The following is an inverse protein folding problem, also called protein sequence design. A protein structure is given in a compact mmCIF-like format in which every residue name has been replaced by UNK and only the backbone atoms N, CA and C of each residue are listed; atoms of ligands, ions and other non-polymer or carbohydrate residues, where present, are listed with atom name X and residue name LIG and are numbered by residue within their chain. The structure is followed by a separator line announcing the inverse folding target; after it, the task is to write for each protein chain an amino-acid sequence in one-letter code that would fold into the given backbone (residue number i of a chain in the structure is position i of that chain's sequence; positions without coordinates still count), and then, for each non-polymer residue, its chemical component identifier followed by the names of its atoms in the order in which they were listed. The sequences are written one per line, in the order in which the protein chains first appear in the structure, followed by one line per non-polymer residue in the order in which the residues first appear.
data_IF_248430100807
#
_entry.id   IF_248430100807
#
_cell.length_a   1.000
_cell.length_b   1.000
_cell.length_c   1.000
_cell.angle_alpha   90.00
_cell.angle_beta   90.00
_cell.angle_gamma   90.00
#
_symmetry.space_group_name_H-M   'P 1'
#
loop_
_entity.id
_entity.type
_entity.pdbx_description
1 polymer ?
#
# COMPACT_ATOMS: atom_id res chain seq x y z
N UNK A 1 67.55 27.74 -44.90
CA UNK A 1 66.76 26.05 -45.14
C UNK A 1 66.76 25.53 -43.90
N UNK A 2 64.92 26.28 -42.93
CA UNK A 2 65.03 25.91 -41.74
C UNK A 2 63.13 25.35 -42.12
N UNK A 3 62.50 23.52 -42.13
CA UNK A 3 61.70 23.12 -42.06
C UNK A 3 61.23 23.08 -40.63
N UNK A 4 60.14 23.79 -40.70
CA UNK A 4 59.22 23.34 -39.18
C UNK A 4 58.30 22.31 -39.36
N UNK A 5 58.19 21.51 -38.66
CA UNK A 5 57.04 20.41 -38.16
C UNK A 5 55.89 21.09 -37.73
N UNK A 6 55.37 20.84 -37.74
CA UNK A 6 53.67 21.36 -37.03
C UNK A 6 53.39 19.53 -36.92
N UNK A 7 53.80 19.29 -35.67
CA UNK A 7 53.01 18.49 -34.68
C UNK A 7 51.59 18.98 -34.45
N UNK A 8 50.39 18.05 -34.88
CA UNK A 8 48.78 18.16 -34.90
C UNK A 8 48.92 17.05 -33.91
N UNK A 9 48.26 17.31 -32.87
CA UNK A 9 47.81 16.64 -30.97
C UNK A 9 46.78 16.68 -31.78
N UNK A 10 46.48 15.40 -32.14
CA UNK A 10 44.90 14.81 -32.05
C UNK A 10 44.33 14.40 -30.58
N UNK A 11 43.44 15.64 -29.87
CA UNK A 11 42.60 15.38 -29.02
C UNK A 11 41.48 14.24 -29.21
N UNK A 12 41.77 13.16 -28.88
CA UNK A 12 40.71 11.52 -29.09
C UNK A 12 39.58 12.15 -27.73
N UNK A 13 38.39 12.84 -27.71
CA UNK A 13 37.06 12.80 -27.39
C UNK A 13 36.64 11.48 -26.74
N UNK A 14 36.82 10.65 -26.02
CA UNK A 14 35.91 9.60 -25.20
C UNK A 14 35.12 10.04 -24.71
N UNK A 15 33.77 10.00 -25.90
CA UNK A 15 32.51 9.95 -25.18
C UNK A 15 32.52 9.00 -24.18
N UNK A 16 32.41 8.57 -22.81
CA UNK A 16 31.95 8.23 -21.36
C UNK A 16 29.85 7.91 -21.91
N UNK A 17 29.91 6.41 -22.61
CA UNK A 17 28.20 6.86 -22.64
C UNK A 17 28.15 6.19 -21.45
N UNK A 18 28.16 6.60 -20.78
CA UNK A 18 26.89 6.50 -19.22
C UNK A 18 25.80 5.67 -19.40
N UNK A 19 25.86 4.43 -19.84
CA UNK A 19 24.21 3.33 -19.78
C UNK A 19 23.84 3.73 -18.89
N UNK A 20 22.51 4.52 -18.69
CA UNK A 20 21.90 4.60 -17.79
C UNK A 20 20.81 2.88 -17.83
N UNK A 21 21.18 2.34 -16.99
CA UNK A 21 20.77 0.55 -16.81
C UNK A 21 18.88 1.57 -16.04
N UNK A 22 18.00 2.01 -17.09
CA UNK A 22 16.22 2.27 -16.40
C UNK A 22 16.07 0.52 -15.84
N UNK A 23 16.51 0.83 -14.58
CA UNK A 23 15.48 -0.28 -13.77
C UNK A 23 14.37 0.06 -14.12
N UNK A 24 13.83 -1.03 -14.88
CA UNK A 24 12.16 -1.09 -15.01
C UNK A 24 11.73 -1.53 -13.68
N UNK A 25 10.97 -0.74 -12.86
CA UNK A 25 10.47 -0.97 -11.73
C UNK A 25 9.36 -1.37 -12.65
N UNK A 26 8.95 -3.29 -12.63
CA UNK A 26 7.45 -3.74 -13.05
C UNK A 26 6.73 -3.38 -12.00
N UNK A 27 5.50 -1.94 -12.12
CA UNK A 27 4.80 -2.02 -10.74
C UNK A 27 4.59 -3.47 -11.03
N UNK A 28 4.01 -3.41 -8.89
CA UNK A 28 3.14 -4.55 -8.83
C UNK A 28 2.01 -4.94 -9.03
N UNK A 29 1.74 -6.29 -9.55
CA UNK A 29 0.53 -7.15 -9.88
C UNK A 29 -0.24 -7.53 -8.58
N UNK A 30 -2.03 -6.82 -8.52
CA UNK A 30 -2.67 -7.15 -7.55
C UNK A 30 -3.81 -7.37 -8.32
N UNK A 31 -4.48 -8.68 -8.52
CA UNK A 31 -5.57 -8.67 -8.96
C UNK A 31 -5.46 -9.04 -10.42
N UNK A 32 -4.41 -9.20 -10.77
CA UNK A 32 -3.46 -9.71 -11.96
C UNK A 32 -3.70 -8.29 -12.76
N UNK A 33 -3.82 -7.24 -12.43
CA UNK A 33 -3.62 -5.56 -12.92
C UNK A 33 -2.31 -5.05 -12.54
N UNK A 34 -1.23 -4.16 -13.12
CA UNK A 34 -0.43 -3.92 -13.01
C UNK A 34 -0.73 -2.25 -11.90
N UNK A 35 -0.47 -1.66 -10.86
CA UNK A 35 -0.54 -1.01 -9.78
C UNK A 35 0.40 0.12 -9.86
N UNK A 36 -0.31 1.07 -11.04
CA UNK A 36 0.43 2.66 -11.24
C UNK A 36 0.75 3.54 -10.26
N UNK A 37 2.01 3.81 -9.86
CA UNK A 37 2.44 4.46 -8.82
C UNK A 37 2.14 6.26 -9.49
N UNK A 38 1.47 6.96 -10.20
CA UNK A 38 1.21 7.75 -10.90
C UNK A 38 -0.41 7.90 -10.03
N UNK A 39 -1.33 6.50 -10.19
CA UNK A 39 -2.68 7.23 -10.23
C UNK A 39 -3.06 6.80 -8.50
N UNK A 40 -3.71 7.66 -7.96
CA UNK A 40 -4.49 7.28 -6.29
C UNK A 40 -4.95 5.51 -6.00
N UNK A 41 -4.91 5.71 -4.51
CA UNK A 41 -5.08 4.58 -4.28
C UNK A 41 -6.69 4.20 -4.32
N UNK A 42 -7.67 4.67 -4.90
CA UNK A 42 -8.89 4.17 -5.43
C UNK A 42 -8.82 3.86 -6.94
N UNK A 43 -8.22 4.62 -8.01
CA UNK A 43 -8.11 4.27 -9.20
C UNK A 43 -7.20 3.56 -9.32
N UNK A 44 -6.41 2.65 -8.56
CA UNK A 44 -5.72 1.58 -8.69
C UNK A 44 -6.78 0.10 -8.35
N UNK A 45 -7.24 0.49 -6.99
CA UNK A 45 -8.34 -0.40 -6.85
C UNK A 45 -9.10 -1.10 -7.12
N UNK A 46 -9.87 0.03 -8.23
CA UNK A 46 -10.84 -0.30 -9.08
C UNK A 46 -10.47 -1.64 -10.42
N UNK A 47 -9.55 -1.10 -10.17
CA UNK A 47 -8.89 -2.43 -11.65
C UNK A 47 -8.57 -3.60 -11.27
N UNK A 48 -8.41 -3.83 -9.69
CA UNK A 48 -8.14 -5.06 -8.80
C UNK A 48 -8.86 -6.29 -8.94
N UNK A 49 -8.74 -7.74 -9.84
CA UNK A 49 -9.91 -8.66 -9.75
C UNK A 49 -10.25 -8.92 -8.05
N UNK A 50 -9.01 -8.69 -7.31
CA UNK A 50 -9.14 -9.20 -5.91
C UNK A 50 -9.88 -8.19 -4.66
N UNK A 51 -9.89 -6.97 -5.00
CA UNK A 51 -10.93 -5.93 -4.26
C UNK A 51 -11.70 -5.42 -4.58
N UNK A 52 -12.49 -6.50 -5.47
CA UNK A 52 -14.09 -5.75 -5.66
C UNK A 52 -14.74 -5.68 -4.82
N UNK A 53 -15.30 -6.42 -3.65
CA UNK A 53 -15.81 -6.17 -2.23
C UNK A 53 -15.32 -4.94 -1.78
N UNK A 54 -14.01 -4.77 -1.48
CA UNK A 54 -13.34 -3.70 -0.97
C UNK A 54 -13.77 -2.40 -1.19
N UNK A 55 -13.88 -2.28 -2.83
CA UNK A 55 -14.62 -1.05 -3.82
C UNK A 55 -15.54 -0.51 -3.51
N UNK A 56 -16.61 -1.96 -3.75
CA UNK A 56 -18.09 -1.95 -3.59
C UNK A 56 -18.23 -1.27 -2.24
N UNK A 57 -17.31 -1.97 -1.52
CA UNK A 57 -17.87 -0.80 0.63
C UNK A 57 -17.45 0.25 0.19
N UNK A 58 -16.29 0.58 -0.16
CA UNK A 58 -15.80 1.88 -0.09
C UNK A 58 -16.87 3.15 -0.98
N UNK A 59 -17.35 2.40 -1.78
CA UNK A 59 -18.49 3.37 -2.77
C UNK A 59 -20.08 3.46 -1.68
N UNK A 60 -20.14 2.35 -0.89
CA UNK A 60 -21.26 2.58 -0.30
C UNK A 60 -20.75 3.50 0.74
N UNK A 61 -19.78 3.16 1.57
CA UNK A 61 -19.94 4.10 2.43
C UNK A 61 -19.54 5.49 2.68
N UNK A 62 -19.38 5.51 0.97
CA UNK A 62 -19.08 7.48 0.49
C UNK A 62 -17.58 7.49 0.66
N UNK A 63 -17.09 6.99 0.84
CA UNK A 63 -15.34 7.12 1.44
C UNK A 63 -14.63 7.54 -0.27
N UNK A 64 -15.16 7.32 -1.20
CA UNK A 64 -14.42 7.41 -2.49
C UNK A 64 -13.28 8.96 -2.66
N UNK A 65 -13.71 9.65 -2.26
CA UNK A 65 -13.51 11.23 -2.33
C UNK A 65 -12.26 11.76 -1.09
N UNK A 66 -12.74 11.16 -0.07
CA UNK A 66 -11.96 11.12 1.24
C UNK A 66 -10.58 10.34 0.70
N UNK A 67 -10.82 9.29 0.29
CA UNK A 67 -9.44 8.05 -0.26
C UNK A 67 -8.32 8.78 -1.47
N UNK A 68 -9.72 9.46 -2.48
CA UNK A 68 -9.01 10.37 -2.97
C UNK A 68 -8.30 11.74 -2.74
N UNK A 69 -8.62 12.15 -1.29
CA UNK A 69 -7.60 13.08 -1.08
C UNK A 69 -5.94 13.32 -1.03
N UNK A 70 -5.43 13.47 -0.66
CA UNK A 70 -4.08 14.36 -0.53
C UNK A 70 -3.20 13.62 0.00
N UNK A 71 -3.70 12.76 0.82
CA UNK A 71 -3.12 11.85 1.72
C UNK A 71 -1.74 12.59 2.15
N UNK A 72 -0.60 11.94 2.66
CA UNK A 72 -0.51 10.43 2.28
C UNK A 72 -1.15 9.58 3.37
N UNK A 73 -1.78 8.24 2.78
CA UNK A 73 -2.27 7.40 4.00
C UNK A 73 -1.23 6.51 3.45
N UNK A 74 -1.69 4.92 4.46
CA UNK A 74 -1.46 3.76 4.54
C UNK A 74 -2.84 2.84 4.36
N UNK A 75 -2.88 2.41 3.70
CA UNK A 75 -3.99 1.42 3.19
C UNK A 75 -3.76 0.01 3.52
N UNK A 76 -4.21 -0.59 4.46
CA UNK A 76 -4.70 -2.34 4.60
C UNK A 76 -5.77 -2.83 3.77
N UNK A 77 -5.48 -2.91 2.88
CA UNK A 77 -6.12 -3.61 1.47
C UNK A 77 -7.16 -4.88 1.66
N UNK A 78 -8.04 -6.05 2.33
CA UNK A 78 -8.31 -6.90 2.05
C UNK A 78 -8.77 -7.08 0.89
N UNK A 79 -8.20 -8.64 0.48
CA UNK A 79 -8.44 -9.29 -0.71
C UNK A 79 -10.15 -9.79 -0.34
N UNK A 80 -10.61 -9.80 -1.36
CA UNK A 80 -12.24 -10.87 -1.77
C UNK A 80 -12.16 -11.71 -0.36
N UNK A 81 -11.57 -13.25 -0.86
CA UNK A 81 -11.42 -13.99 0.39
C UNK A 81 -11.47 -13.60 1.75
N UNK A 82 -10.60 -12.33 2.36
CA UNK A 82 -11.02 -11.99 3.35
C UNK A 82 -12.24 -11.46 3.92
N UNK A 83 -13.07 -11.06 2.67
CA UNK A 83 -14.69 -10.85 3.37
C UNK A 83 -15.13 -12.25 3.66
N UNK A 84 -15.04 -13.22 2.68
CA UNK A 84 -15.15 -14.12 2.89
C UNK A 84 -15.52 -14.70 4.13
N UNK A 85 -14.12 -15.11 4.92
CA UNK A 85 -14.01 -15.40 5.92
C UNK A 85 -15.14 -15.04 7.12
N UNK A 86 -15.46 -13.66 6.91
CA UNK A 86 -16.51 -12.82 7.75
C UNK A 86 -17.73 -14.28 7.73
N UNK A 87 -18.85 -14.39 9.33
CA UNK A 87 -19.62 -14.89 9.51
C UNK A 87 -20.93 -14.68 8.01
N UNK A 88 -21.36 -15.70 7.82
CA UNK A 88 -22.26 -15.20 6.93
C UNK A 88 -23.47 -14.65 7.07
N UNK A 89 -23.53 -13.45 5.77
CA UNK A 89 -24.61 -12.12 6.05
C UNK A 89 -23.45 -10.90 6.44
N UNK A 90 -22.21 -11.17 6.95
CA UNK A 90 -21.71 -10.07 7.64
C UNK A 90 -22.10 -9.04 6.37
N UNK A 91 -20.99 -9.22 5.24
CA UNK A 91 -20.44 -8.49 4.32
C UNK A 91 -22.40 -7.78 3.37
N UNK A 92 -23.13 -8.48 3.54
CA UNK A 92 -24.77 -8.23 3.20
C UNK A 92 -24.74 -6.84 4.04
N UNK A 93 -24.78 -7.25 5.52
CA UNK A 93 -25.58 -6.32 6.21
C UNK A 93 -24.87 -4.68 6.56
N UNK A 94 -22.79 -5.09 6.31
CA UNK A 94 -22.56 -3.91 6.27
C UNK A 94 -22.88 -3.32 5.54
N UNK A 95 -23.03 -3.64 4.15
CA UNK A 95 -23.60 -2.37 3.01
C UNK A 95 -25.10 -1.86 2.56
N UNK A 96 -25.75 -2.80 3.95
CA UNK A 96 -27.16 -1.43 3.96
C UNK A 96 -27.08 -0.25 4.16
N UNK A 97 -27.41 0.42 3.55
CA UNK A 97 -27.26 1.68 3.91
C UNK A 97 -27.99 2.19 5.92
N UNK A 98 -28.35 1.29 6.48
CA UNK A 98 -28.79 1.71 8.19
C UNK A 98 -27.27 1.50 8.85
N UNK A 99 -26.47 0.59 8.40
CA UNK A 99 -25.11 0.38 8.65
C UNK A 99 -24.12 1.05 7.84
N UNK A 100 -24.49 2.18 7.34
CA UNK A 100 -23.22 2.58 6.75
C UNK A 100 -22.35 3.40 7.68
N UNK A 101 -22.58 3.94 8.60
CA UNK A 101 -21.80 4.41 9.92
C UNK A 101 -20.95 3.32 10.80
N UNK A 102 -21.23 2.03 10.81
CA UNK A 102 -20.53 1.53 10.93
C UNK A 102 -19.64 0.77 10.30
N UNK A 103 -20.12 0.12 8.82
CA UNK A 103 -19.30 0.14 7.37
C UNK A 103 -17.86 1.63 7.37
N UNK A 104 -18.53 2.14 7.55
CA UNK A 104 -17.25 3.65 7.80
C UNK A 104 -16.33 3.80 8.64
N UNK A 105 -16.57 2.94 9.78
CA UNK A 105 -15.61 2.77 11.20
C UNK A 105 -14.84 1.56 10.59
N UNK A 106 -15.48 0.72 9.88
CA UNK A 106 -14.48 -0.70 9.66
C UNK A 106 -13.43 -0.09 8.39
N UNK A 107 -13.92 0.74 7.34
CA UNK A 107 -12.95 1.16 6.38
C UNK A 107 -11.96 2.27 6.66
N UNK A 108 -12.57 2.84 7.76
CA UNK A 108 -11.51 3.77 8.11
C UNK A 108 -10.41 3.49 9.28
N UNK A 109 -10.66 2.36 10.15
CA UNK A 109 -9.82 1.89 10.72
C UNK A 109 -8.78 0.75 9.98
N UNK A 110 -9.06 0.68 8.92
CA UNK A 110 -8.20 0.06 7.69
C UNK A 110 -7.11 1.50 7.30
N UNK A 111 -6.97 2.70 7.68
CA UNK A 111 -6.63 3.33 7.10
C UNK A 111 -5.77 4.54 7.93
N UNK A 112 -4.29 3.84 7.59
CA UNK A 112 -3.29 5.23 9.02
C UNK A 112 -2.97 6.29 7.99
N UNK A 113 -2.85 7.21 8.72
CA UNK A 113 -2.35 8.52 8.39
C UNK A 113 -1.00 8.47 7.86
N UNK A 114 -0.31 9.10 7.24
CA UNK A 114 0.56 8.59 6.76
C UNK A 114 1.66 7.73 5.81
N UNK A 115 2.85 7.91 5.00
CA UNK A 115 3.04 6.66 4.28
C UNK A 115 4.08 5.91 5.18
N UNK A 116 3.66 4.38 5.55
CA UNK A 116 4.42 3.80 6.02
C UNK A 116 4.47 2.42 5.23
N UNK A 117 5.64 2.39 4.40
CA UNK A 117 5.91 0.97 3.62
C UNK A 117 6.70 0.47 4.51
N UNK A 118 7.27 -1.02 4.07
CA UNK A 118 7.35 -2.66 4.53
C UNK A 118 8.85 -1.50 5.60
N UNK A 119 9.51 -0.96 5.04
CA UNK A 119 10.67 -0.60 5.44
C UNK A 119 10.59 0.52 6.80
N UNK A 120 9.32 1.14 6.69
CA UNK A 120 9.26 2.38 7.85
C UNK A 120 8.35 1.04 8.90
N UNK A 121 7.64 0.73 8.31
CA UNK A 121 6.53 -0.69 9.53
C UNK A 121 8.14 -1.57 10.08
N UNK A 122 8.78 -2.03 9.76
CA UNK A 122 10.11 -3.04 10.54
C UNK A 122 10.96 -1.85 11.24
N UNK A 123 11.55 -0.76 10.51
CA UNK A 123 11.56 0.42 11.64
C UNK A 123 10.85 0.44 13.00
N UNK A 124 9.98 1.23 12.78
CA UNK A 124 8.33 1.56 13.90
C UNK A 124 8.70 -0.06 14.63
N UNK A 125 8.63 -1.11 14.37
CA UNK A 125 8.55 -2.33 15.15
C UNK A 125 9.71 -2.50 15.52
N UNK A 126 10.95 -2.23 15.25
CA UNK A 126 12.28 -2.52 15.97
C UNK A 126 12.24 -1.51 17.07
N UNK A 127 12.10 -0.36 16.58
CA UNK A 127 11.49 0.83 17.41
C UNK A 127 11.02 0.41 19.12
N UNK A 128 10.09 -0.21 18.46
CA UNK A 128 9.22 -0.55 19.28
C UNK A 128 9.39 -1.94 20.32
N UNK A 129 10.63 -2.64 20.17
CA UNK A 129 10.95 -3.69 20.83
C UNK A 129 10.06 -5.08 20.70
N UNK A 130 9.59 -5.10 19.20
CA UNK A 130 9.14 -5.87 18.40
C UNK A 130 7.70 -6.24 17.84
N UNK A 131 7.31 -5.06 18.06
CA UNK A 131 6.09 -4.25 18.14
C UNK A 131 6.00 -2.17 17.90
N UNK A 132 4.95 -2.45 17.01
CA UNK A 132 4.45 -1.19 16.43
C UNK A 132 3.24 -0.61 16.40
N UNK A 133 2.79 0.52 17.46
CA UNK A 133 1.24 0.69 17.16
C UNK A 133 0.57 1.97 16.22
N UNK A 134 -0.28 1.46 15.08
CA UNK A 134 -0.26 2.59 14.73
C UNK A 134 -1.81 3.60 14.80
N UNK A 135 -2.14 4.50 14.78
CA UNK A 135 -3.12 4.85 14.43
C UNK A 135 -4.31 5.23 13.54
N UNK A 136 -5.58 4.37 13.37
CA UNK A 136 -6.24 4.63 12.54
C UNK A 136 -6.85 6.17 12.43
N UNK A 137 -7.75 6.38 11.02
CA UNK A 137 -8.17 6.87 10.51
C UNK A 137 -9.69 7.10 11.24
N UNK A 138 -9.91 6.26 11.50
CA UNK A 138 -10.85 5.44 12.58
C UNK A 138 -11.16 5.73 14.02
N UNK A 139 -9.73 6.25 14.60
CA UNK A 139 -9.52 6.38 16.07
C UNK A 139 -8.89 5.54 16.70
N UNK A 140 -9.14 4.14 16.38
CA UNK A 140 -8.59 2.89 16.70
C UNK A 140 -7.31 2.59 16.23
N UNK A 141 -6.62 1.38 17.26
CA UNK A 141 -5.43 1.12 16.76
C UNK A 141 -5.10 0.10 16.15
N UNK A 142 -4.09 0.04 15.00
CA UNK A 142 -3.32 -1.67 14.65
C UNK A 142 -1.86 -1.93 15.29
N UNK A 143 -2.01 -2.87 15.89
CA UNK A 143 0.10 -3.29 16.09
C UNK A 143 -0.11 -4.39 14.86
N UNK A 144 1.48 -3.59 14.70
CA UNK A 144 1.95 -4.41 13.65
C UNK A 144 3.55 -4.84 13.92
N UNK A 145 3.20 -6.50 14.10
CA UNK A 145 4.57 -7.26 14.34
C UNK A 145 5.01 -7.69 13.24
N UNK A 146 6.18 -8.32 13.73
CA UNK A 146 7.10 -10.02 12.86
C UNK A 146 6.55 -10.77 13.12
N UNK A 147 6.47 -11.74 12.26
CA UNK A 147 6.04 -12.95 12.19
C UNK A 147 7.10 -13.57 11.15
N UNK A 148 8.19 -14.60 11.91
CA UNK A 148 8.98 -14.45 11.61
C UNK A 148 10.39 -13.57 11.10
N UNK A 149 11.52 -14.04 10.05
CA UNK A 149 12.40 -12.56 9.94
C UNK A 149 11.90 -11.83 9.20
N UNK A 150 11.24 -11.97 8.36
CA UNK A 150 10.92 -11.02 7.45
C UNK A 150 9.26 -10.41 7.33
N UNK A 151 8.71 -11.06 7.63
CA UNK A 151 6.83 -11.44 7.71
C UNK A 151 6.48 -10.23 8.45
N UNK A 152 5.38 -8.90 8.30
CA UNK A 152 5.09 -8.05 9.04
C UNK A 152 3.59 -8.73 8.88
N UNK A 153 2.81 -8.72 10.33
CA UNK A 153 1.47 -9.14 9.97
C UNK A 153 0.79 -8.17 11.24
N UNK A 154 -0.23 -7.62 10.89
CA UNK A 154 -1.13 -6.38 11.46
C UNK A 154 -2.07 -7.54 12.12
N UNK A 155 -2.08 -6.63 13.34
CA UNK A 155 -2.93 -7.23 14.37
C UNK A 155 -4.31 -6.12 15.02
N UNK A 156 -5.45 -6.42 14.94
CA UNK A 156 -6.69 -5.27 15.60
C UNK A 156 -6.62 -5.47 16.70
N UNK A 157 -7.72 -4.39 17.51
CA UNK A 157 -8.20 -4.65 18.98
C UNK A 157 -8.61 -6.19 19.47
N UNK A 158 -9.15 -6.79 18.78
CA UNK A 158 -10.00 -7.95 19.08
C UNK A 158 -9.08 -9.15 18.93
N UNK A 159 -7.79 -8.34 18.32
CA UNK A 159 -6.98 -9.59 18.44
C UNK A 159 -6.38 -10.74 17.50
N UNK A 160 -7.30 -10.36 16.38
CA UNK A 160 -7.20 -11.28 15.51
C UNK A 160 -5.75 -10.73 14.91
N UNK A 161 -5.56 -11.03 13.37
CA UNK A 161 -3.99 -11.18 13.04
C UNK A 161 -4.23 -11.14 11.30
N UNK A 162 -4.07 -10.18 10.66
CA UNK A 162 -3.39 -10.69 9.21
C UNK A 162 -2.64 -10.39 8.99
N UNK A 163 -2.57 -11.35 7.79
CA UNK A 163 -0.70 -11.53 7.11
C UNK A 163 -0.71 -10.54 6.01
N UNK A 164 0.05 -9.74 5.38
CA UNK A 164 0.54 -8.64 4.48
C UNK A 164 0.84 -10.02 2.86
N UNK A 165 0.48 -9.59 2.41
CA UNK A 165 0.80 -10.47 1.11
C UNK A 165 0.75 -10.08 -0.02
N UNK A 166 0.78 -8.98 -0.45
CA UNK A 166 1.83 -7.64 -0.95
C UNK A 166 2.08 -6.44 0.06
N UNK A 167 3.20 -6.13 -0.05
CA UNK A 167 4.12 -4.84 0.47
C UNK A 167 3.89 -3.78 -0.70
N UNK A 168 3.66 -2.68 -0.35
CA UNK A 168 4.45 -1.87 -0.70
C UNK A 168 4.17 -1.58 -2.23
N UNK A 169 2.90 -1.04 -2.18
CA UNK A 169 2.30 -0.77 -3.55
C UNK A 169 1.72 0.86 -3.40
N UNK A 170 2.92 1.40 -3.88
CA UNK A 170 2.85 2.85 -3.89
C UNK A 170 1.97 3.53 -5.05
N UNK A 171 1.35 4.81 -4.59
CA UNK A 171 0.26 5.29 -5.13
C UNK A 171 0.63 6.72 -5.22
N UNK A 172 0.03 7.91 -5.92
CA UNK A 172 0.30 9.11 -5.77
C UNK A 172 0.20 9.74 -4.44
N UNK A 173 -1.02 8.98 -4.01
CA UNK A 173 -1.27 9.51 -2.52
C UNK A 173 -1.33 8.39 -1.34
N UNK A 174 -0.49 7.84 -1.32
CA UNK A 174 -0.07 6.94 -0.06
C UNK A 174 0.19 5.15 -0.89
N UNK A 175 0.14 4.11 0.14
CA UNK A 175 1.19 3.05 0.10
C UNK A 175 -0.02 1.81 0.47
N UNK A 176 -0.23 1.00 -0.37
CA UNK A 176 -1.40 -0.07 0.08
C UNK A 176 -0.50 -1.17 0.22
N UNK A 177 -0.95 -1.82 1.66
CA UNK A 177 -0.96 -2.93 1.91
C UNK A 177 -1.79 -4.35 1.37
N UNK A 178 -1.75 -5.35 1.17
CA UNK A 178 -2.69 -6.12 0.55
C UNK A 178 -2.59 -7.02 2.14
N UNK A 179 -3.80 -7.80 2.44
CA UNK A 179 -3.79 -8.58 3.55
C UNK A 179 -4.94 -9.59 3.36
N UNK A 180 -4.74 -10.60 4.33
CA UNK A 180 -5.75 -11.72 3.79
C UNK A 180 -6.60 -12.10 4.80
N UNK A 181 -7.40 -11.05 5.83
CA UNK A 181 -7.64 -10.98 6.68
C UNK A 181 -8.74 -9.49 6.77
N UNK A 182 -9.72 -9.45 7.15
CA UNK A 182 -10.55 -7.98 7.70
C UNK A 182 -10.48 -7.64 9.34
N UNK A 183 -9.69 -6.49 9.15
CA UNK A 183 -9.55 -5.91 10.49
C UNK A 183 -10.37 -5.22 11.13
N UNK A 184 -11.08 -5.42 12.18
CA UNK A 184 -12.01 -5.03 13.43
C UNK A 184 -11.86 -4.24 14.07
N UNK A 185 -12.20 -3.09 14.13
CA UNK A 185 -12.22 -2.19 15.60
C UNK A 185 -13.35 -2.73 16.68
N UNK A 186 -12.40 -2.11 17.96
CA UNK A 186 -13.72 -2.68 18.76
C UNK A 186 -14.95 -2.11 18.80
#
# INVERSE_FOLDING_TARGET
MKKSLFSTLAVGLTALVVSASAMTMTDPMVGGQPMMPMKDIVDNAVNSADHTTLVAAVKAAGLVETLKGKGPFTVFAPVNDAFEDLPAGTVDNLLKAENKATLTKVLTYHVVAGRMDSDALRKAIKAGNGMATLKTVAGGTLTTLLNGPANIVVKDEKGDVANISTYDVYQSNGVIHVIDHVLLPN
#
